data_IF_453275400981
#
_entry.id   IF_453275400981
#
_cell.length_a   1.000
_cell.length_b   1.000
_cell.length_c   1.000
_cell.angle_alpha   90.00
_cell.angle_beta   90.00
_cell.angle_gamma   90.00
#
_symmetry.space_group_name_H-M   'P 1'
#
loop_
_entity.id
_entity.type
_entity.pdbx_description
1 polymer ?
#
# COMPACT_ATOMS: atom_id res chain seq x y z
N UNK A 1 20.39 -1.99 -0.04
CA UNK A 1 19.08 -2.49 1.66
C UNK A 1 17.92 -3.36 1.31
N UNK A 2 17.01 -3.11 0.58
CA UNK A 2 16.07 -3.83 0.56
C UNK A 2 15.94 -5.59 0.21
N UNK A 3 16.81 -5.81 -0.48
CA UNK A 3 17.38 -6.92 -0.54
C UNK A 3 17.88 -7.80 0.64
N UNK A 4 18.96 -7.22 0.92
CA UNK A 4 19.27 -7.41 2.27
C UNK A 4 18.56 -7.83 3.58
N UNK A 5 17.39 -7.00 3.56
CA UNK A 5 16.77 -7.08 4.62
C UNK A 5 15.50 -7.99 4.22
N UNK A 6 15.30 -7.87 2.98
CA UNK A 6 14.52 -9.60 2.76
C UNK A 6 14.67 -10.33 2.63
N UNK A 7 16.05 -11.00 2.33
CA UNK A 7 17.23 -12.26 2.63
C UNK A 7 17.01 -12.15 4.06
N UNK A 8 17.52 -11.14 4.69
CA UNK A 8 17.29 -11.67 6.21
C UNK A 8 16.25 -12.22 6.78
N UNK A 9 14.54 -11.50 6.21
CA UNK A 9 13.31 -11.99 6.44
C UNK A 9 12.95 -13.61 5.95
N UNK A 10 13.51 -13.53 4.94
CA UNK A 10 13.76 -14.66 4.62
C UNK A 10 14.35 -15.78 5.57
N UNK A 11 15.57 -15.87 5.98
CA UNK A 11 16.00 -16.67 6.66
C UNK A 11 15.85 -16.98 8.17
N UNK A 12 15.17 -15.65 8.39
CA UNK A 12 14.51 -15.77 10.01
C UNK A 12 12.58 -16.34 10.10
N UNK A 13 12.65 -16.39 9.13
CA UNK A 13 11.03 -16.93 8.81
C UNK A 13 11.15 -18.42 8.48
N UNK A 14 12.05 -18.62 7.57
CA UNK A 14 12.34 -20.36 7.55
C UNK A 14 13.10 -20.89 9.22
N UNK A 15 13.49 -19.85 9.65
CA UNK A 15 13.76 -21.04 10.82
C UNK A 15 12.81 -20.70 12.00
N UNK A 16 12.06 -20.00 12.57
CA UNK A 16 11.11 -19.80 12.73
C UNK A 16 10.26 -21.15 12.32
N UNK A 17 9.67 -20.74 10.93
CA UNK A 17 9.02 -21.59 10.59
C UNK A 17 9.11 -23.28 10.67
N UNK A 18 10.29 -23.63 10.76
CA UNK A 18 10.82 -24.97 11.39
C UNK A 18 10.55 -25.25 12.91
N UNK A 19 11.13 -24.48 13.32
CA UNK A 19 10.51 -24.65 15.22
C UNK A 19 9.23 -24.64 15.05
N UNK A 20 8.14 -23.67 14.53
CA UNK A 20 7.33 -23.91 15.31
C UNK A 20 6.44 -24.82 14.43
N UNK A 21 6.98 -25.69 13.27
CA UNK A 21 6.48 -27.01 13.04
C UNK A 21 6.97 -27.96 13.73
N UNK A 22 8.06 -28.23 14.50
CA UNK A 22 8.56 -29.10 15.79
C UNK A 22 7.91 -29.12 16.52
N UNK A 23 7.63 -27.39 17.37
CA UNK A 23 6.82 -27.60 18.52
C UNK A 23 5.27 -28.16 18.12
N UNK A 24 4.67 -27.56 17.27
CA UNK A 24 3.42 -28.18 16.03
C UNK A 24 3.14 -29.86 16.65
N UNK A 25 4.45 -30.33 16.63
CA UNK A 25 4.50 -31.98 16.34
C UNK A 25 4.50 -32.43 17.65
N UNK A 26 5.49 -31.62 18.46
CA UNK A 26 5.67 -32.33 20.26
C UNK A 26 4.13 -32.05 20.79
N UNK A 27 3.66 -31.08 20.54
CA UNK A 27 2.42 -30.61 21.22
C UNK A 27 0.93 -31.19 20.85
N UNK A 28 1.16 -32.01 19.48
CA UNK A 28 0.00 -32.42 19.11
C UNK A 28 -0.96 -31.43 18.27
N UNK A 29 -0.89 -30.48 17.72
CA UNK A 29 -1.26 -29.03 17.35
C UNK A 29 -0.97 -29.64 15.74
N UNK A 30 -1.83 -30.70 15.66
CA UNK A 30 -1.90 -31.08 14.21
C UNK A 30 -3.61 -31.11 13.60
N UNK A 31 -3.55 -30.73 12.23
CA UNK A 31 -5.02 -31.38 11.33
C UNK A 31 -5.13 -32.86 11.56
N UNK A 32 -6.48 -33.17 11.64
CA UNK A 32 -6.21 -34.59 11.40
C UNK A 32 -7.25 -34.64 10.34
N UNK A 33 -6.85 -35.31 9.11
CA UNK A 33 -7.84 -35.47 7.97
C UNK A 33 -9.19 -36.36 8.81
N UNK A 34 -10.59 -34.75 8.19
CA UNK A 34 -11.79 -35.45 8.35
C UNK A 34 -12.15 -35.93 7.58
N UNK A 35 -13.16 -37.34 7.94
CA UNK A 35 -13.99 -37.62 6.89
C UNK A 35 -15.00 -36.90 5.74
N UNK A 36 -14.92 -35.33 6.78
CA UNK A 36 -16.02 -34.24 5.72
C UNK A 36 -14.97 -33.56 5.06
N UNK A 37 -13.31 -33.73 4.72
CA UNK A 37 -13.10 -32.97 3.74
C UNK A 37 -12.29 -34.01 2.86
N UNK A 38 -12.58 -35.23 2.36
CA UNK A 38 -12.07 -36.26 1.48
C UNK A 38 -11.07 -36.08 0.91
N UNK A 39 -9.56 -36.32 0.57
CA UNK A 39 -9.01 -36.25 -0.59
C UNK A 39 -8.05 -34.57 -0.77
N UNK A 40 -8.03 -33.85 0.32
CA UNK A 40 -7.36 -32.68 0.38
C UNK A 40 -6.06 -32.98 1.23
N UNK A 41 -5.59 -33.83 1.83
CA UNK A 41 -4.31 -33.91 2.31
C UNK A 41 -4.53 -35.90 2.91
N UNK A 42 -3.23 -35.97 2.77
CA UNK A 42 -3.63 -37.35 3.64
C UNK A 42 -2.25 -37.78 4.54
N UNK A 43 -2.07 -36.65 5.51
CA UNK A 43 -1.00 -36.76 6.56
C UNK A 43 -1.44 -35.30 7.78
N UNK A 44 -1.05 -36.26 8.71
CA UNK A 44 -1.00 -34.74 9.79
C UNK A 44 -0.18 -33.85 9.78
N UNK A 45 -0.83 -32.76 9.66
CA UNK A 45 -0.36 -31.59 9.41
C UNK A 45 -0.56 -30.36 10.49
N UNK A 46 0.85 -29.51 10.74
CA UNK A 46 1.27 -28.60 11.94
C UNK A 46 0.27 -27.22 11.40
N UNK A 47 -0.46 -26.66 12.80
CA UNK A 47 -1.24 -25.86 12.00
C UNK A 47 -0.80 -24.10 12.75
N UNK A 48 0.42 -24.41 13.53
CA UNK A 48 1.27 -22.71 14.10
C UNK A 48 1.70 -21.82 12.79
N UNK A 49 1.65 -22.38 11.47
CA UNK A 49 2.20 -21.31 10.46
C UNK A 49 2.51 -19.88 10.67
N UNK A 50 0.83 -19.54 10.64
CA UNK A 50 0.46 -18.35 11.20
C UNK A 50 1.05 -17.03 11.90
N UNK A 51 1.17 -18.42 13.22
CA UNK A 51 2.12 -17.67 13.99
C UNK A 51 3.40 -17.61 14.05
N UNK A 52 4.44 -18.42 13.42
CA UNK A 52 5.27 -18.02 12.54
C UNK A 52 5.51 -16.91 11.89
N UNK A 53 4.61 -16.90 10.97
CA UNK A 53 4.76 -15.99 10.06
C UNK A 53 4.33 -14.37 10.80
N UNK A 54 3.71 -14.42 11.28
CA UNK A 54 3.30 -13.45 12.37
C UNK A 54 4.30 -12.96 13.23
N UNK A 55 5.04 -13.40 14.12
CA UNK A 55 6.05 -13.22 15.15
C UNK A 55 7.11 -12.86 14.79
N UNK A 56 7.48 -13.75 13.35
CA UNK A 56 8.70 -13.22 12.85
C UNK A 56 8.44 -11.56 11.85
N UNK A 57 7.25 -11.79 11.60
CA UNK A 57 6.85 -10.25 10.85
C UNK A 57 7.23 -9.16 11.76
N UNK A 58 6.49 -9.34 13.08
CA UNK A 58 6.70 -8.32 14.05
C UNK A 58 8.05 -8.31 14.75
N UNK A 59 8.83 -9.24 14.77
CA UNK A 59 9.52 -9.24 15.58
C UNK A 59 10.79 -8.65 14.76
N UNK A 60 10.73 -8.40 13.33
CA UNK A 60 11.90 -7.68 12.21
C UNK A 60 11.20 -6.64 12.31
N UNK A 61 9.65 -6.10 12.18
CA UNK A 61 9.36 -4.45 11.72
C UNK A 61 9.75 -3.70 13.57
N UNK A 62 9.86 -4.48 14.37
CA UNK A 62 10.20 -3.48 15.58
C UNK A 62 11.68 -3.13 15.84
N UNK A 63 12.24 -4.81 15.35
CA UNK A 63 14.26 -4.57 15.24
C UNK A 63 14.43 -3.83 14.15
N UNK A 64 13.98 -3.47 13.11
CA UNK A 64 14.27 -2.14 12.57
C UNK A 64 13.87 -1.01 13.02
N UNK A 65 12.71 -0.97 13.57
CA UNK A 65 12.70 0.42 14.32
C UNK A 65 13.62 0.60 15.32
N UNK A 66 13.45 0.02 16.45
CA UNK A 66 13.76 0.62 17.49
C UNK A 66 15.62 -0.13 17.57
N UNK A 67 16.55 -1.22 16.45
CA UNK A 67 18.08 -1.07 16.22
C UNK A 67 18.36 -0.49 14.98
N UNK A 68 17.55 -0.78 14.06
CA UNK A 68 18.30 0.28 12.73
C UNK A 68 18.22 1.51 12.41
N UNK A 69 16.91 1.94 13.17
CA UNK A 69 16.53 3.58 13.40
C UNK A 69 16.54 3.96 11.21
N UNK A 70 16.18 2.62 10.48
CA UNK A 70 15.79 2.30 8.93
C UNK A 70 14.35 3.01 8.42
N UNK A 71 13.58 3.59 9.86
CA UNK A 71 12.22 4.55 9.20
C UNK A 71 12.22 5.60 9.47
N UNK A 72 11.67 6.28 8.90
CA UNK A 72 11.43 7.72 9.01
C UNK A 72 10.00 7.99 9.74
N UNK A 73 10.51 8.69 10.92
CA UNK A 73 9.60 8.69 12.00
C UNK A 73 8.86 9.45 12.32
N UNK A 74 8.60 10.59 11.01
CA UNK A 74 7.69 11.30 10.55
C UNK A 74 6.37 10.63 9.49
N UNK A 75 6.85 9.69 9.27
CA UNK A 75 6.01 9.32 8.12
C UNK A 75 4.77 7.69 8.55
N UNK A 76 5.82 6.92 9.52
CA UNK A 76 5.04 5.40 10.13
C UNK A 76 5.64 6.08 11.55
N UNK A 77 4.74 6.53 12.32
CA UNK A 77 4.88 6.69 14.14
C UNK A 77 4.78 5.37 14.39
N UNK A 78 5.05 5.43 15.51
CA UNK A 78 5.24 3.69 16.30
C UNK A 78 4.19 3.58 16.89
N UNK A 79 2.87 4.65 16.88
CA UNK A 79 1.48 3.88 17.31
C UNK A 79 0.98 3.36 16.14
N UNK A 80 1.41 3.14 14.92
CA UNK A 80 0.54 2.53 13.66
C UNK A 80 1.42 0.91 13.78
N UNK A 81 2.68 0.94 13.90
CA UNK A 81 3.29 -0.37 14.03
C UNK A 81 2.85 -0.90 15.38
N UNK A 82 2.33 0.10 16.14
CA UNK A 82 1.81 -0.88 17.59
C UNK A 82 0.47 -1.25 16.89
N UNK A 83 -0.19 -0.29 16.60
CA UNK A 83 -1.82 -1.09 15.81
C UNK A 83 -1.64 -2.20 14.71
N UNK A 84 -1.22 -2.23 14.33
CA UNK A 84 -0.90 -2.89 13.11
C UNK A 84 -0.32 -4.48 13.67
N UNK A 85 0.46 -4.71 14.92
CA UNK A 85 0.93 -5.77 15.63
C UNK A 85 0.32 -6.43 16.50
N UNK A 86 -0.64 -5.16 17.62
CA UNK A 86 -2.15 -5.63 18.21
C UNK A 86 -2.69 -6.10 17.27
N UNK A 87 -3.33 -5.93 16.10
CA UNK A 87 -4.89 -5.68 15.51
C UNK A 87 -4.10 -7.66 15.00
N UNK A 88 -2.87 -7.98 14.55
CA UNK A 88 -2.55 -9.39 14.07
C UNK A 88 -2.43 -10.19 15.00
N UNK A 89 -2.28 -9.97 16.52
CA UNK A 89 -2.29 -10.63 17.81
C UNK A 89 -3.54 -10.91 17.91
N UNK A 90 -4.31 -9.90 18.26
CA UNK A 90 -5.96 -10.61 17.96
C UNK A 90 -6.68 -11.28 16.94
N UNK A 91 -5.99 -11.27 15.29
CA UNK A 91 -6.35 -12.18 14.72
C UNK A 91 -6.03 -13.85 15.18
N UNK A 92 -4.20 -13.73 15.84
CA UNK A 92 -3.65 -15.45 15.93
C UNK A 92 -4.55 -15.59 17.03
N UNK A 93 -4.71 -14.84 17.90
CA UNK A 93 -5.86 -15.30 19.31
C UNK A 93 -7.13 -16.27 18.39
N UNK A 94 -7.98 -15.29 18.11
CA UNK A 94 -9.14 -15.14 17.16
C UNK A 94 -8.97 -16.80 16.27
N UNK A 95 -7.98 -16.97 15.67
CA UNK A 95 -7.49 -17.81 14.60
C UNK A 95 -7.38 -19.43 15.78
N UNK A 96 -6.51 -19.30 16.64
CA UNK A 96 -5.87 -20.27 17.56
C UNK A 96 -7.68 -20.90 18.03
N UNK A 97 -8.26 -19.68 18.34
CA UNK A 97 -9.57 -20.09 19.20
C UNK A 97 -10.53 -21.00 18.58
N UNK A 98 -10.76 -20.59 16.52
CA UNK A 98 -11.49 -21.37 15.93
C UNK A 98 -11.17 -22.50 15.44
N UNK A 99 -9.47 -22.56 15.40
CA UNK A 99 -8.52 -24.18 15.46
C UNK A 99 -9.30 -25.02 15.89
N UNK A 100 -9.32 -24.26 17.51
CA UNK A 100 -9.35 -25.43 18.34
C UNK A 100 -11.01 -25.64 19.05
N UNK A 101 -11.68 -24.27 18.87
CA UNK A 101 -12.80 -24.65 19.11
C UNK A 101 -14.40 -24.53 18.26
N UNK A 102 -13.63 -24.54 17.01
CA UNK A 102 -15.01 -24.27 15.54
C UNK A 102 -16.15 -23.59 16.14
N UNK A 103 -15.20 -21.95 15.84
CA UNK A 103 -16.56 -20.93 16.79
C UNK A 103 -17.53 -20.93 15.42
N UNK A 104 -18.96 -20.88 16.22
CA UNK A 104 -20.18 -20.12 14.87
C UNK A 104 -19.26 -19.03 13.66
N UNK A 105 -19.92 -18.55 13.06
CA UNK A 105 -19.35 -17.76 11.68
C UNK A 105 -19.85 -16.41 12.56
N UNK A 106 -20.62 -16.01 13.39
CA UNK A 106 -20.77 -15.06 13.92
C UNK A 106 -19.82 -14.73 14.28
N UNK A 107 -18.98 -15.43 15.50
CA UNK A 107 -17.92 -15.46 16.94
C UNK A 107 -16.63 -15.39 15.82
N UNK A 108 -16.64 -16.12 14.42
CA UNK A 108 -15.52 -15.49 13.72
C UNK A 108 -15.02 -14.40 13.69
N UNK A 109 -15.92 -13.47 13.34
CA UNK A 109 -16.32 -11.68 13.24
C UNK A 109 -15.47 -11.38 13.74
N UNK A 110 -15.38 -11.63 15.02
CA UNK A 110 -15.32 -10.77 16.57
C UNK A 110 -13.81 -10.07 16.20
N UNK A 111 -12.59 -11.30 16.37
CA UNK A 111 -11.21 -11.06 15.74
C UNK A 111 -10.55 -10.18 14.84
N UNK A 112 -11.50 -10.45 13.67
CA UNK A 112 -10.99 -9.28 12.35
C UNK A 112 -11.43 -7.98 12.67
N UNK A 113 -12.80 -7.78 13.47
CA UNK A 113 -13.74 -6.78 13.34
C UNK A 113 -12.71 -5.72 14.55
N UNK A 114 -12.03 -6.53 15.86
CA UNK A 114 -11.14 -5.94 16.67
C UNK A 114 -9.81 -6.13 16.31
N UNK A 115 -9.40 -6.09 15.48
CA UNK A 115 -8.49 -5.75 14.27
C UNK A 115 -8.39 -4.75 13.84
N UNK A 116 -9.41 -4.80 12.85
CA UNK A 116 -9.76 -3.00 12.26
C UNK A 116 -9.78 -1.97 13.17
N UNK A 117 -10.89 -2.27 13.97
CA UNK A 117 -10.64 -1.30 14.84
C UNK A 117 -9.30 -0.58 15.48
N UNK A 118 -8.81 -1.50 16.41
CA UNK A 118 -7.48 -1.00 16.61
C UNK A 118 -6.72 -0.06 15.98
N UNK A 119 -6.64 -0.95 14.55
CA UNK A 119 -5.96 0.18 13.01
C UNK A 119 -6.55 1.49 13.03
N UNK A 120 -7.95 1.34 13.37
CA UNK A 120 -8.51 2.49 13.00
C UNK A 120 -7.86 3.96 14.00
N UNK A 121 -8.20 2.74 15.56
CA UNK A 121 -7.89 3.81 16.44
C UNK A 121 -6.27 4.22 16.56
N UNK A 122 -5.52 3.48 15.88
CA UNK A 122 -3.98 3.98 15.58
C UNK A 122 -3.45 5.33 14.70
N UNK A 123 -4.66 5.46 14.34
CA UNK A 123 -4.83 6.35 13.22
C UNK A 123 -4.09 6.26 11.72
N UNK A 124 -4.23 4.60 11.60
CA UNK A 124 -4.35 4.41 10.61
C UNK A 124 -5.56 4.29 9.46
N UNK A 125 -5.66 5.44 8.31
CA UNK A 125 -6.85 5.03 7.28
C UNK A 125 -6.44 5.81 6.25
N UNK A 126 -6.91 5.78 5.36
CA UNK A 126 -7.72 6.73 3.92
C UNK A 126 -8.12 7.81 3.89
N UNK A 127 -7.26 9.03 3.65
CA UNK A 127 -7.72 10.22 3.40
C UNK A 127 -8.25 10.62 2.21
N UNK A 128 -7.87 9.79 1.03
CA UNK A 128 -7.81 10.14 -0.37
C UNK A 128 -7.68 8.52 -0.82
N UNK A 129 -8.37 8.31 -2.34
CA UNK A 129 -8.58 7.16 -2.96
C UNK A 129 -8.43 7.83 -4.40
N UNK A 130 -7.21 6.95 -5.29
CA UNK A 130 -7.47 7.04 -6.51
C UNK A 130 -8.49 6.89 -7.57
N UNK A 131 -9.10 7.44 -8.02
CA UNK A 131 -10.41 6.91 -9.01
C UNK A 131 -9.65 6.27 -10.32
N UNK A 132 -10.08 5.24 -10.38
CA UNK A 132 -9.38 4.47 -11.98
C UNK A 132 -10.16 5.11 -13.22
N UNK A 133 -11.07 6.24 -12.99
CA UNK A 133 -11.46 7.24 -14.18
C UNK A 133 -10.55 8.10 -14.04
N UNK A 134 -9.65 8.60 -13.21
CA UNK A 134 -9.26 9.99 -13.27
C UNK A 134 -9.48 10.71 -12.23
N UNK A 135 -8.78 11.40 -11.46
CA UNK A 135 -9.25 12.23 -10.12
C UNK A 135 -8.78 11.73 -8.93
N UNK A 136 -8.31 12.44 -7.78
CA UNK A 136 -8.94 12.02 -6.35
C UNK A 136 -10.57 11.67 -5.65
N UNK A 137 -10.74 10.61 -5.16
CA UNK A 137 -11.84 10.43 -4.45
C UNK A 137 -11.93 11.14 -2.70
N UNK A 138 -11.68 12.34 -2.30
CA UNK A 138 -11.70 12.72 -0.94
C UNK A 138 -12.95 11.97 0.07
N UNK A 139 -12.43 10.80 0.69
CA UNK A 139 -12.97 10.22 1.65
C UNK A 139 -13.30 11.60 2.83
N UNK A 140 -12.41 12.29 2.78
CA UNK A 140 -12.35 13.09 4.50
C UNK A 140 -13.31 14.34 4.54
N UNK A 141 -14.30 14.09 4.05
CA UNK A 141 -15.31 15.20 3.66
C UNK A 141 -15.90 15.12 4.53
N UNK A 142 -16.27 14.18 5.81
CA UNK A 142 -16.94 14.24 6.76
C UNK A 142 -16.45 13.89 8.20
N UNK A 143 -16.18 14.51 8.89
CA UNK A 143 -15.32 14.35 9.92
C UNK A 143 -15.58 15.01 11.41
N UNK A 144 -15.80 13.89 12.21
CA UNK A 144 -16.85 13.94 13.47
C UNK A 144 -15.19 14.18 14.52
N UNK A 145 -15.11 15.01 15.09
CA UNK A 145 -14.03 15.37 15.98
C UNK A 145 -14.49 14.97 17.38
N UNK A 146 -13.87 13.29 18.26
CA UNK A 146 -14.55 12.86 19.48
C UNK A 146 -13.52 14.06 20.28
N UNK A 147 -12.40 13.73 20.49
CA UNK A 147 -11.70 14.43 21.12
C UNK A 147 -10.51 14.98 21.34
N UNK A 148 -10.67 16.35 21.16
CA UNK A 148 -9.21 16.85 21.18
C UNK A 148 -8.87 17.97 22.34
N UNK A 149 -7.62 17.31 22.67
CA UNK A 149 -6.88 17.51 24.06
C UNK A 149 -5.90 18.24 23.53
N UNK A 150 -4.93 18.76 23.83
CA UNK A 150 -2.71 19.40 23.69
C UNK A 150 -2.51 17.76 23.01
N UNK A 151 -2.88 16.84 23.61
CA UNK A 151 -1.82 15.50 23.49
C UNK A 151 -2.40 14.46 22.87
N UNK A 152 -3.53 14.78 22.62
CA UNK A 152 -4.65 12.88 22.25
C UNK A 152 -5.62 14.19 21.06
N UNK A 153 -5.41 13.95 20.19
CA UNK A 153 -6.17 14.62 18.84
C UNK A 153 -7.08 12.95 17.87
N UNK A 154 -8.35 12.96 18.45
CA UNK A 154 -9.19 11.47 18.11
C UNK A 154 -9.88 12.05 16.89
N UNK A 155 -10.18 11.85 16.29
CA UNK A 155 -11.35 12.27 14.67
C UNK A 155 -11.82 10.87 13.83
N UNK A 156 -12.88 10.94 13.84
CA UNK A 156 -13.80 10.19 12.91
C UNK A 156 -13.84 10.49 11.61
N UNK A 157 -13.44 9.57 10.57
CA UNK A 157 -13.55 10.89 9.16
C UNK A 157 -14.41 9.24 8.34
N UNK A 158 -15.70 9.60 8.60
CA UNK A 158 -17.16 8.48 8.26
C UNK A 158 -16.97 7.64 7.04
N UNK A 159 -16.27 8.42 6.62
CA UNK A 159 -16.41 7.51 4.79
C UNK A 159 -14.73 7.12 4.47
N UNK A 160 -13.91 7.49 5.56
CA UNK A 160 -12.81 7.23 5.09
C UNK A 160 -12.68 5.95 6.17
N UNK A 161 -13.14 5.92 7.37
CA UNK A 161 -13.05 4.89 8.61
C UNK A 161 -14.46 3.40 7.63
N UNK A 162 -15.05 3.72 7.03
CA UNK A 162 -16.16 2.92 6.78
C UNK A 162 -15.18 2.28 5.79
N UNK A 163 -14.54 2.88 4.19
CA UNK A 163 -14.01 2.59 3.47
C UNK A 163 -13.01 1.56 4.08
N UNK A 164 -11.84 1.96 5.30
CA UNK A 164 -11.47 1.08 5.79
C UNK A 164 -11.77 -0.08 6.50
N UNK A 165 -13.19 -0.24 7.07
CA UNK A 165 -13.69 -1.47 7.56
C UNK A 165 -13.88 -2.43 6.63
N UNK A 166 -14.45 -1.90 5.56
CA UNK A 166 -14.82 -2.95 4.17
C UNK A 166 -13.78 -3.08 3.79
N UNK A 167 -12.82 -2.62 3.47
CA UNK A 167 -11.39 -3.14 2.58
C UNK A 167 -10.68 -3.85 3.45
N UNK A 168 -10.63 -3.89 5.12
CA UNK A 168 -9.60 -4.85 5.77
C UNK A 168 -10.45 -5.81 6.21
N UNK A 169 -11.46 -6.52 6.05
CA UNK A 169 -12.21 -7.26 6.27
C UNK A 169 -12.53 -7.68 4.69
N UNK A 170 -12.60 -7.52 3.77
CA UNK A 170 -13.20 -7.63 2.87
C UNK A 170 -11.86 -8.68 1.83
N UNK A 171 -10.52 -8.14 2.29
CA UNK A 171 -9.20 -8.62 1.93
C UNK A 171 -8.63 -9.36 2.85
N UNK A 172 -8.92 -9.68 4.35
CA UNK A 172 -8.66 -11.05 5.29
C UNK A 172 -9.62 -12.31 4.88
N UNK A 173 -11.04 -11.93 4.43
CA UNK A 173 -11.71 -13.08 3.97
C UNK A 173 -11.94 -13.41 2.69
N UNK A 174 -11.06 -12.59 2.10
CA UNK A 174 -10.43 -13.24 0.59
C UNK A 174 -9.27 -13.81 0.23
N UNK A 175 -8.61 -13.69 1.65
CA UNK A 175 -7.23 -14.27 1.54
C UNK A 175 -7.86 -15.58 2.84
N UNK A 176 -8.27 -15.79 3.82
CA UNK A 176 -9.59 -16.53 4.38
C UNK A 176 -9.68 -18.03 3.60
N UNK A 177 -10.40 -17.38 2.64
CA UNK A 177 -11.26 -18.05 1.75
C UNK A 177 -10.33 -18.93 0.29
N UNK A 178 -9.49 -18.10 0.05
CA UNK A 178 -8.16 -18.48 -0.87
C UNK A 178 -7.15 -19.88 -0.57
N UNK A 179 -6.84 -19.41 0.65
CA UNK A 179 -6.19 -20.70 1.51
C UNK A 179 -7.05 -21.90 1.86
N UNK A 180 -7.25 -22.65 0.72
CA UNK A 180 -7.78 -23.60 0.49
C UNK A 180 -6.94 -25.34 -0.30
N UNK A 181 -5.69 -24.41 -0.67
CA UNK A 181 -4.57 -25.21 -1.13
C UNK A 181 -3.46 -24.99 -0.83
N UNK A 182 -2.64 -25.99 -0.55
CA UNK A 182 -0.85 -25.70 -0.17
C UNK A 182 -0.19 -24.76 -1.17
N UNK A 183 0.00 -23.90 -0.32
CA UNK A 183 0.97 -22.25 -0.72
C UNK A 183 0.34 -21.46 -1.83
N UNK A 184 -1.51 -22.05 -1.44
CA UNK A 184 -1.61 -20.46 -2.71
C UNK A 184 -2.06 -19.45 -2.07
N UNK A 185 -2.72 -19.42 -1.20
CA UNK A 185 -2.87 -18.02 -0.18
C UNK A 185 -1.28 -17.29 -0.15
N UNK A 186 -0.83 -17.72 0.77
CA UNK A 186 0.78 -17.26 0.97
C UNK A 186 1.24 -17.23 -0.49
N UNK A 187 1.40 -17.67 -1.43
CA UNK A 187 1.91 -17.56 -2.92
C UNK A 187 1.30 -16.18 -3.48
N UNK A 188 0.14 -16.10 -3.96
CA UNK A 188 -0.80 -15.25 -4.08
C UNK A 188 -0.11 -13.66 -3.42
N UNK A 189 -0.23 -13.77 -2.04
CA UNK A 189 -0.08 -12.86 -1.49
C UNK A 189 0.96 -12.15 -1.17
N UNK A 190 2.16 -13.07 -1.17
CA UNK A 190 3.82 -12.71 -1.91
C UNK A 190 4.01 -11.99 -3.25
N UNK A 191 3.25 -12.83 -4.28
CA UNK A 191 2.68 -11.93 -5.56
C UNK A 191 2.85 -10.55 -5.40
N UNK A 192 1.14 -10.10 -4.97
CA UNK A 192 1.08 -9.29 -3.91
C UNK A 192 1.43 -7.83 -3.44
N UNK A 193 2.50 -8.87 -2.91
CA UNK A 193 3.13 -7.97 -1.52
C UNK A 193 4.35 -7.07 -2.36
N UNK A 194 5.04 -7.91 -3.50
CA UNK A 194 6.35 -7.86 -4.29
C UNK A 194 5.50 -6.83 -5.47
N UNK A 195 4.49 -6.50 -5.48
CA UNK A 195 3.53 -5.77 -6.38
C UNK A 195 3.43 -4.62 -6.06
N UNK A 196 3.06 -4.31 -4.87
CA UNK A 196 3.26 -3.14 -3.59
C UNK A 196 4.67 -2.36 -3.27
N UNK A 197 5.43 -3.49 -2.89
CA UNK A 197 6.90 -2.81 -2.93
C UNK A 197 7.72 -2.14 -4.22
N UNK A 198 7.25 -2.73 -5.26
CA UNK A 198 7.81 -1.89 -6.62
C UNK A 198 6.78 -0.69 -6.66
N UNK A 199 5.74 -0.76 -6.68
CA UNK A 199 5.09 0.66 -7.14
C UNK A 199 5.35 1.20 -5.63
N UNK A 200 5.84 1.17 -4.75
CA UNK A 200 5.99 1.89 -3.26
C UNK A 200 8.09 2.79 -3.85
N UNK A 201 8.52 2.01 -4.36
CA UNK A 201 9.90 2.57 -5.13
C UNK A 201 9.65 3.07 -6.67
N UNK A 202 8.76 2.47 -7.09
CA UNK A 202 8.29 3.67 -8.35
C UNK A 202 7.40 4.95 -8.53
N UNK A 203 6.44 5.01 -7.16
CA UNK A 203 5.85 5.84 -6.93
C UNK A 203 6.40 7.12 -7.31
N UNK A 204 6.05 8.14 -7.42
CA UNK A 204 6.19 9.96 -7.91
C UNK A 204 6.50 10.48 -6.55
N UNK A 205 6.74 9.96 -5.58
CA UNK A 205 6.83 10.14 -3.87
C UNK A 205 7.51 8.73 -3.49
N UNK A 206 8.55 8.08 -3.45
CA UNK A 206 9.29 6.86 -2.96
C UNK A 206 8.82 7.29 -1.47
N UNK A 207 7.97 6.08 -1.47
CA UNK A 207 7.72 5.37 0.20
C UNK A 207 8.44 4.45 0.36
N UNK A 208 9.47 5.31 0.68
CA UNK A 208 10.42 3.84 1.86
C UNK A 208 10.34 3.01 2.75
N UNK A 209 9.22 3.92 3.64
CA UNK A 209 8.95 3.17 5.11
C UNK A 209 8.40 1.65 4.85
N UNK A 210 7.11 2.24 3.41
CA UNK A 210 6.13 1.41 3.03
C UNK A 210 6.90 0.04 2.52
N UNK A 211 7.94 0.70 1.56
CA UNK A 211 8.64 -0.67 0.62
C UNK A 211 9.80 -1.16 2.00
N UNK A 212 9.94 -1.01 2.95
CA UNK A 212 10.82 -1.79 3.44
C UNK A 212 9.34 -2.34 4.50
N UNK A 213 8.57 -2.25 4.91
CA UNK A 213 7.28 -2.75 5.37
C UNK A 213 7.03 -4.28 4.36
N UNK A 214 6.51 -3.84 3.42
CA UNK A 214 6.32 -5.13 2.23
C UNK A 214 7.34 -5.74 2.22
N UNK A 215 8.64 -5.31 2.13
CA UNK A 215 9.56 -5.99 1.95
C UNK A 215 10.05 -7.04 3.01
N UNK A 216 9.95 -6.77 4.18
CA UNK A 216 10.41 -7.85 5.16
C UNK A 216 9.04 -9.06 5.04
N UNK A 217 7.66 -7.95 4.60
CA UNK A 217 7.00 -8.86 4.79
C UNK A 217 6.76 -10.42 3.62
N UNK A 218 7.29 -9.45 2.24
CA UNK A 218 7.60 -10.52 1.50
C UNK A 218 8.63 -11.85 1.76
N UNK A 219 9.70 -11.38 2.60
CA UNK A 219 10.43 -12.23 2.53
C UNK A 219 10.17 -13.11 3.43
N UNK A 220 9.52 -12.70 4.49
CA UNK A 220 8.36 -13.75 5.75
C UNK A 220 7.80 -14.83 4.98
N UNK A 221 6.96 -14.14 4.44
CA UNK A 221 6.14 -14.88 3.28
C UNK A 221 6.88 -15.72 2.44
N UNK A 222 7.74 -15.05 1.70
CA UNK A 222 8.31 -16.34 1.26
C UNK A 222 9.76 -17.63 1.71
N UNK A 223 10.20 -17.06 3.16
CA UNK A 223 10.79 -18.12 3.72
C UNK A 223 9.52 -19.14 4.47
N UNK A 224 8.28 -18.62 4.54
CA UNK A 224 7.54 -19.41 4.80
C UNK A 224 6.54 -20.70 3.61
N UNK A 225 6.81 -19.89 2.73
CA UNK A 225 6.52 -20.67 1.55
C UNK A 225 6.74 -22.01 1.22
N UNK A 226 8.77 -21.90 1.78
CA UNK A 226 9.04 -23.33 1.49
C UNK A 226 9.14 -23.89 2.03
N UNK A 227 8.24 -24.18 2.72
CA UNK A 227 7.35 -25.21 4.00
C UNK A 227 5.68 -25.60 3.43
N UNK A 228 5.36 -24.27 3.07
CA UNK A 228 3.99 -24.14 2.82
C UNK A 228 4.14 -24.62 1.78
N UNK A 229 4.35 -24.81 0.17
CA UNK A 229 4.29 -24.90 -0.89
C UNK A 229 4.33 -27.01 -1.01
N UNK A 230 3.40 -27.04 -1.60
CA UNK A 230 2.82 -28.45 -2.25
C UNK A 230 3.58 -29.54 -2.40
N UNK A 231 4.05 -30.69 -1.79
CA UNK A 231 3.15 -30.97 -0.34
C UNK A 231 3.67 -30.17 0.80
N UNK A 232 2.12 -29.22 1.38
CA UNK A 232 2.44 -28.53 2.60
C UNK A 232 3.57 -29.30 3.87
N UNK A 233 4.49 -29.19 4.46
CA UNK A 233 4.84 -29.64 5.75
C UNK A 233 3.90 -29.17 7.26
N UNK A 234 3.60 -27.66 6.42
CA UNK A 234 2.99 -26.89 7.67
C UNK A 234 1.94 -26.02 7.27
N UNK A 235 0.54 -25.95 7.74
CA UNK A 235 -0.19 -25.07 7.41
C UNK A 235 -0.33 -24.04 8.27
N UNK A 236 -0.84 -22.79 7.40
CA UNK A 236 -1.11 -21.23 7.89
C UNK A 236 -1.66 -21.34 8.97
N UNK A 237 -3.48 -22.20 8.70
CA UNK A 237 -4.13 -21.75 9.66
C UNK A 237 -5.29 -20.65 9.86
N UNK A 238 -6.31 -20.51 10.51
CA UNK A 238 -7.21 -19.60 10.44
C UNK A 238 -6.63 -18.14 10.58
N UNK A 239 -5.90 -18.07 11.79
CA UNK A 239 -4.93 -16.55 11.98
C UNK A 239 -4.21 -16.35 11.18
N UNK A 240 -3.46 -17.30 10.75
CA UNK A 240 -2.58 -16.94 9.47
C UNK A 240 -3.49 -16.52 7.69
N UNK A 241 -3.90 -17.18 7.40
CA UNK A 241 -4.87 -16.76 6.36
C UNK A 241 -5.22 -15.19 6.66
N UNK A 242 -6.32 -14.84 7.40
CA UNK A 242 -6.65 -13.91 8.07
C UNK A 242 -5.36 -12.54 7.94
N UNK A 243 -4.35 -13.01 8.68
CA UNK A 243 -3.32 -12.36 8.67
C UNK A 243 -2.50 -11.34 7.75
N UNK A 244 -2.65 -12.52 6.20
CA UNK A 244 -2.00 -12.00 5.15
C UNK A 244 -3.36 -11.63 4.46
N UNK A 245 -4.64 -11.17 4.43
CA UNK A 245 -4.64 -10.09 3.93
C UNK A 245 -4.98 -8.65 4.55
N UNK A 246 -5.11 -9.14 5.97
CA UNK A 246 -4.74 -8.36 7.09
C UNK A 246 -3.59 -7.03 6.72
N UNK A 247 -2.52 -7.53 6.34
CA UNK A 247 -0.85 -6.81 6.08
C UNK A 247 -1.00 -6.42 4.91
N UNK A 248 -1.51 -7.12 3.74
CA UNK A 248 -1.82 -6.96 2.64
C UNK A 248 -2.55 -5.54 2.46
N UNK A 249 -3.90 -5.33 3.26
CA UNK A 249 -4.88 -4.48 3.19
C UNK A 249 -4.27 -3.16 4.02
N UNK A 250 -3.32 -3.17 4.64
CA UNK A 250 -2.79 -2.42 5.76
C UNK A 250 -1.63 -1.89 4.49
N UNK A 251 -0.79 -2.06 3.93
CA UNK A 251 0.56 -2.12 3.04
C UNK A 251 -0.57 -0.82 1.89
N UNK A 252 -1.60 -1.26 1.39
CA UNK A 252 -2.40 -0.43 0.39
C UNK A 252 -2.41 0.95 0.81
N UNK A 253 -3.11 0.91 2.63
CA UNK A 253 -3.49 1.48 2.95
C UNK A 253 -2.50 2.95 3.03
N UNK A 254 -1.47 2.38 3.53
CA UNK A 254 -0.39 3.06 4.07
C UNK A 254 0.72 3.27 2.69
N UNK A 255 0.53 2.84 2.04
CA UNK A 255 0.93 3.29 0.73
C UNK A 255 0.83 4.19 -0.57
N UNK A 256 -0.23 5.11 0.41
CA UNK A 256 -0.89 6.25 -0.21
C UNK A 256 -1.99 5.70 -0.99
N UNK A 257 -3.19 4.98 -0.83
CA UNK A 257 -3.97 4.31 -1.39
C UNK A 257 -3.91 3.82 -2.53
N UNK A 258 -2.90 2.59 -2.87
CA UNK A 258 -2.72 2.03 -3.86
C UNK A 258 -3.64 1.05 -4.05
N UNK A 259 -4.69 0.95 -3.30
CA UNK A 259 -6.09 0.34 -3.32
C UNK A 259 -5.89 0.25 -5.10
N UNK A 260 -6.17 0.15 -5.60
CA UNK A 260 -6.51 -0.09 -7.13
C UNK A 260 -5.36 -1.05 -7.44
N UNK A 261 -4.28 -0.37 -7.33
CA UNK A 261 -3.11 -1.78 -7.33
C UNK A 261 -3.30 -2.77 -7.00
N UNK A 262 -3.61 -3.02 -5.40
CA UNK A 262 -3.77 -4.00 -5.13
C UNK A 262 -5.27 -4.91 -5.37
N UNK A 263 -6.08 -3.77 -5.97
CA UNK A 263 -7.30 -4.56 -6.01
C UNK A 263 -7.13 -5.29 -7.26
N UNK A 264 -6.20 -4.90 -8.97
CA UNK A 264 -5.56 -5.44 -9.60
C UNK A 264 -5.37 -6.87 -9.14
N UNK A 265 -4.33 -7.11 -8.45
CA UNK A 265 -3.54 -8.41 -8.49
C UNK A 265 -4.26 -9.34 -7.62
N UNK A 266 -4.80 -8.50 -7.14
CA UNK A 266 -6.00 -9.62 -6.08
C UNK A 266 -7.27 -9.35 -6.73
N UNK A 267 -7.89 -9.36 -8.18
CA UNK A 267 -8.76 -9.43 -8.61
C UNK A 267 -9.48 -10.42 -8.81
N UNK A 268 -8.13 -11.94 -9.35
CA UNK A 268 -9.05 -13.22 -9.48
C UNK A 268 -9.31 -13.77 -8.05
N UNK A 269 -8.85 -13.65 -7.19
CA UNK A 269 -9.20 -14.10 -5.11
C UNK A 269 -10.68 -13.31 -5.28
N UNK A 270 -10.58 -11.68 -5.43
CA UNK A 270 -11.87 -11.44 -5.09
C UNK A 270 -12.78 -11.48 -6.09
N UNK A 271 -12.64 -11.32 -7.11
CA UNK A 271 -13.89 -12.08 -8.15
C UNK A 271 -14.28 -13.38 -7.91
N UNK A 272 -13.62 -14.47 -7.36
CA UNK A 272 -13.89 -15.58 -6.62
C UNK A 272 -15.27 -15.62 -5.79
N UNK A 273 -14.74 -15.06 -4.63
CA UNK A 273 -15.38 -14.24 -3.39
C UNK A 273 -16.67 -13.75 -3.52
N UNK A 274 -16.51 -12.63 -4.67
CA UNK A 274 -17.65 -11.93 -5.14
C UNK A 274 -18.74 -13.09 -5.60
N UNK A 275 -18.58 -13.83 -6.84
CA UNK A 275 -19.17 -14.71 -7.61
C UNK A 275 -19.56 -15.76 -6.59
N UNK A 276 -19.35 -16.31 -5.67
CA UNK A 276 -19.76 -17.33 -5.18
C UNK A 276 -20.46 -16.59 -3.86
N UNK A 277 -20.46 -15.49 -3.06
CA UNK A 277 -21.70 -14.30 -2.52
C UNK A 277 -22.96 -14.21 -3.25
N UNK A 278 -22.69 -13.71 -4.36
CA UNK A 278 -23.44 -13.39 -5.49
C UNK A 278 -24.31 -14.97 -6.04
N UNK A 279 -23.83 -15.74 -6.30
CA UNK A 279 -24.53 -16.74 -6.86
C UNK A 279 -25.29 -17.71 -5.75
N UNK A 280 -24.43 -17.54 -4.05
CA UNK A 280 -25.55 -17.94 -2.96
C UNK A 280 -26.32 -16.88 -2.40
N UNK A 281 -26.43 -15.68 -2.78
CA UNK A 281 -27.30 -15.06 -2.09
C UNK A 281 -28.57 -14.62 -2.84
N UNK A 282 -28.46 -13.82 -3.95
CA UNK A 282 -29.33 -14.02 -5.26
C UNK A 282 -29.76 -15.06 -6.54
N UNK A 283 -28.92 -16.12 -6.54
CA UNK A 283 -29.50 -16.92 -7.49
C UNK A 283 -29.95 -18.49 -6.99
N UNK A 284 -29.05 -19.00 -5.81
CA UNK A 284 -29.51 -20.03 -5.04
C UNK A 284 -30.73 -19.39 -3.67
N UNK A 285 -30.47 -18.65 -3.35
CA UNK A 285 -31.28 -18.36 -2.09
C UNK A 285 -30.83 -18.65 -0.87
N UNK A 286 -29.64 -19.22 -0.88
CA UNK A 286 -29.12 -19.81 0.09
C UNK A 286 -28.05 -19.14 1.58
N UNK A 287 -27.89 -19.60 2.44
CA UNK A 287 -26.99 -18.96 3.60
C UNK A 287 -25.82 -18.45 2.70
N UNK A 288 -25.21 -17.52 2.89
CA UNK A 288 -23.99 -17.09 2.85
C UNK A 288 -23.15 -17.74 3.72
N UNK A 289 -23.31 -18.54 4.78
CA UNK A 289 -22.60 -18.76 6.01
C UNK A 289 -22.27 -20.28 6.30
N UNK A 290 -23.09 -21.22 4.87
CA UNK A 290 -22.72 -22.67 4.82
C UNK A 290 -21.67 -23.22 4.23
N UNK A 291 -20.58 -23.06 4.67
CA UNK A 291 -19.07 -23.82 4.19
C UNK A 291 -19.12 -24.46 2.92
N UNK A 292 -19.18 -24.15 1.35
CA UNK A 292 -19.07 -25.50 0.66
C UNK A 292 -17.88 -25.12 -1.04
N UNK A 293 -17.59 -25.84 -1.24
CA UNK A 293 -16.45 -25.80 -2.63
C UNK A 293 -16.54 -25.23 -3.62
N UNK A 294 -17.86 -24.02 -3.70
CA UNK A 294 -18.44 -23.09 -4.66
C UNK A 294 -16.90 -22.61 -5.84
N UNK A 295 -15.69 -22.45 -4.58
CA UNK A 295 -14.56 -21.31 -5.17
C UNK A 295 -13.60 -22.00 -6.22
N UNK A 296 -13.37 -21.21 -7.12
CA UNK A 296 -12.34 -21.70 -8.81
C UNK A 296 -11.58 -22.03 -8.20
N UNK A 297 -10.52 -22.09 -7.21
CA UNK A 297 -9.47 -23.77 -7.15
C UNK A 297 -10.47 -24.77 -7.05
N UNK A 298 -11.12 -24.82 -5.98
CA UNK A 298 -11.88 -26.50 -5.97
C UNK A 298 -12.39 -26.73 -7.58
N UNK A 299 -13.27 -25.52 -8.43
CA UNK A 299 -13.59 -25.94 -9.51
C UNK A 299 -12.82 -26.44 -10.38
N UNK A 300 -11.13 -25.78 -10.49
CA UNK A 300 -10.38 -26.76 -11.07
C UNK A 300 -10.31 -27.90 -11.01
N UNK A 301 -9.60 -28.32 -9.47
CA UNK A 301 -9.84 -29.60 -9.15
C UNK A 301 -10.56 -30.64 -9.59
N UNK A 302 -11.84 -29.99 -9.79
CA UNK A 302 -13.70 -30.97 -10.04
C UNK A 302 -13.09 -31.16 -11.58
N UNK A 303 -12.53 -30.04 -11.89
CA UNK A 303 -12.25 -30.51 -14.15
C UNK A 303 -11.20 -31.19 -14.03
N UNK A 304 -10.36 -31.84 -13.48
CA UNK A 304 -9.44 -32.51 -13.49
C UNK A 304 -8.17 -32.35 -13.92
N UNK A 305 -7.77 -30.51 -12.89
CA UNK A 305 -6.46 -30.04 -12.98
C UNK A 305 -5.80 -30.56 -12.04
N UNK A 306 -4.66 -31.01 -11.69
CA UNK A 306 -3.96 -31.54 -10.37
C UNK A 306 -3.69 -29.94 -9.69
N UNK A 307 -3.70 -30.26 -7.80
CA UNK A 307 -3.40 -29.43 -7.34
C UNK A 307 -2.16 -28.55 -7.57
N UNK A 308 -1.19 -28.07 -7.90
CA UNK A 308 -0.07 -28.11 -8.41
C UNK A 308 -0.57 -26.98 -10.03
N UNK A 309 -1.34 -27.67 -11.07
CA UNK A 309 -1.78 -26.49 -12.10
C UNK A 309 -2.42 -25.47 -11.42
N UNK A 310 -3.95 -25.98 -10.42
CA UNK A 310 -4.49 -24.34 -10.12
C UNK A 310 -3.34 -23.76 -9.52
N UNK A 311 -2.77 -24.08 -8.34
CA UNK A 311 -2.03 -22.77 -7.58
C UNK A 311 -0.99 -22.39 -9.07
N UNK A 312 -0.14 -22.74 -9.66
CA UNK A 312 0.94 -22.02 -10.38
C UNK A 312 -0.10 -21.52 -11.57
N UNK A 313 -1.58 -21.87 -12.07
CA UNK A 313 -2.04 -20.85 -12.84
C UNK A 313 -2.80 -19.79 -12.00
N UNK A 314 -2.83 -19.54 -10.88
CA UNK A 314 -3.42 -18.49 -10.09
C UNK A 314 -2.29 -17.51 -9.80
N UNK A 315 -0.53 -18.04 -9.42
CA UNK A 315 0.16 -17.48 -9.84
C UNK A 315 0.45 -16.77 -10.91
N UNK A 316 0.21 -17.56 -12.27
CA UNK A 316 0.68 -16.40 -13.56
C UNK A 316 -0.06 -15.91 -13.47
N UNK A 317 -1.48 -15.84 -13.48
CA UNK A 317 -2.75 -14.75 -13.63
C UNK A 317 -2.36 -13.60 -12.83
N UNK A 318 -2.40 -14.09 -11.41
CA UNK A 318 -1.65 -12.80 -10.51
C UNK A 318 -0.82 -12.25 -10.83
N UNK A 319 0.59 -13.03 -11.64
CA UNK A 319 1.17 -12.30 -11.85
C UNK A 319 1.98 -11.61 -13.14
N UNK A 320 0.77 -11.76 -13.97
CA UNK A 320 0.04 -11.25 -15.42
C UNK A 320 -0.64 -9.56 -14.69
N UNK A 321 -1.44 -10.05 -14.29
CA UNK A 321 -1.84 -8.47 -13.66
C UNK A 321 -1.00 -7.54 -12.63
N UNK A 322 -0.26 -8.19 -11.72
CA UNK A 322 0.76 -7.08 -11.52
C UNK A 322 1.75 -6.40 -12.29
N UNK A 323 2.17 -6.86 -13.45
CA UNK A 323 2.73 -6.28 -14.38
C UNK A 323 1.93 -5.09 -15.22
N UNK A 324 0.66 -5.48 -15.63
CA UNK A 324 -0.23 -4.72 -15.87
C UNK A 324 -0.36 -3.32 -14.78
N UNK A 325 -0.37 -4.21 -13.47
CA UNK A 325 -0.13 -2.50 -12.48
C UNK A 325 1.18 -2.11 -12.62
N UNK A 326 2.17 -2.42 -12.54
CA UNK A 326 3.08 -2.13 -12.28
C UNK A 326 3.53 -1.30 -13.91
N UNK A 327 3.03 -1.17 -15.41
CA UNK A 327 2.75 -0.85 -16.44
C UNK A 327 2.20 0.34 -16.60
N UNK A 328 1.03 0.39 -15.92
CA UNK A 328 -0.60 1.33 -15.50
C UNK A 328 0.46 2.83 -14.77
N UNK A 329 0.87 2.02 -13.53
CA UNK A 329 1.78 2.85 -12.97
C UNK A 329 2.62 3.62 -13.43
N UNK A 330 3.40 3.27 -14.10
CA UNK A 330 4.72 3.80 -14.63
C UNK A 330 4.04 4.14 -15.95
N UNK A 331 2.64 4.24 -16.72
CA UNK A 331 2.27 5.23 -17.49
C UNK A 331 1.50 6.46 -17.53
N UNK A 332 1.12 6.10 -16.38
CA UNK A 332 0.52 7.36 -15.60
C UNK A 332 1.48 8.53 -15.03
N UNK A 333 2.32 7.83 -14.41
CA UNK A 333 3.67 8.68 -14.06
C UNK A 333 4.33 9.75 -15.12
N UNK A 334 4.58 8.63 -16.08
CA UNK A 334 5.36 9.77 -17.58
C UNK A 334 4.09 10.18 -18.49
N UNK A 335 3.10 10.60 -18.20
CA UNK A 335 2.27 11.16 -19.75
C UNK A 335 2.61 12.49 -19.50
N UNK A 336 3.43 13.09 -20.61
CA UNK A 336 3.67 14.23 -21.09
C UNK A 336 2.52 15.17 -21.26
N UNK A 337 2.06 16.10 -20.52
CA UNK A 337 1.27 16.99 -21.22
C UNK A 337 1.42 17.24 -22.56
N UNK A 338 1.20 17.16 -23.65
CA UNK A 338 1.54 17.92 -25.00
C UNK A 338 1.87 19.39 -24.95
N UNK A 339 3.26 19.52 -25.69
CA UNK A 339 3.50 20.82 -26.83
C UNK A 339 4.03 22.04 -25.30
N UNK A 340 5.03 21.56 -24.34
CA UNK A 340 5.46 22.68 -23.64
C UNK A 340 7.00 22.19 -24.20
N UNK A 341 7.65 23.81 -24.21
CA UNK A 341 9.23 23.90 -24.67
C UNK A 341 9.83 22.63 -23.25
N UNK A 342 10.63 22.03 -23.38
CA UNK A 342 11.45 21.36 -22.13
C UNK A 342 13.00 21.82 -21.95
N UNK A 343 13.64 21.87 -20.57
CA UNK A 343 15.01 22.23 -20.30
C UNK A 343 15.77 21.63 -19.04
N UNK A 344 16.81 22.23 -18.89
CA UNK A 344 17.05 21.54 -17.70
C UNK A 344 17.29 22.22 -16.76
N UNK A 345 17.23 22.66 -15.49
CA UNK A 345 17.61 23.59 -14.41
C UNK A 345 19.24 22.20 -13.64
N UNK A 346 19.93 23.51 -13.22
CA UNK A 346 20.97 22.81 -11.90
C UNK A 346 20.64 24.03 -11.14
N UNK A 347 20.60 23.57 -9.88
CA UNK A 347 20.61 24.03 -8.80
C UNK A 347 21.75 24.15 -7.82
N UNK A 348 22.57 24.93 -7.45
CA UNK A 348 24.18 24.88 -6.46
C UNK A 348 24.82 23.70 -7.38
N UNK A 349 24.62 23.57 -8.28
CA UNK A 349 25.64 22.85 -9.59
C UNK A 349 25.87 21.23 -8.73
N UNK A 350 24.60 20.66 -7.77
CA UNK A 350 24.47 19.44 -7.54
C UNK A 350 23.22 18.51 -7.75
N UNK A 351 22.33 19.58 -7.90
CA UNK A 351 21.13 19.04 -8.58
C UNK A 351 21.05 19.28 -9.94
N UNK A 352 20.24 18.19 -10.78
CA UNK A 352 19.65 18.80 -12.07
C UNK A 352 18.36 17.87 -12.47
N UNK A 353 17.61 18.93 -12.83
CA UNK A 353 16.07 18.17 -13.02
C UNK A 353 15.66 18.73 -14.42
N UNK A 354 15.07 17.50 -15.04
CA UNK A 354 14.38 18.23 -16.19
C UNK A 354 13.28 19.30 -15.62
N UNK A 355 13.11 20.28 -16.29
CA UNK A 355 12.05 21.01 -16.37
C UNK A 355 11.19 21.27 -17.96
N UNK A 356 9.86 21.09 -18.04
CA UNK A 356 8.89 21.77 -19.04
C UNK A 356 9.17 23.44 -18.67
N UNK A 357 8.77 24.49 -19.53
CA UNK A 357 8.79 26.18 -19.09
C UNK A 357 7.66 26.89 -19.86
N UNK A 358 6.90 27.50 -18.86
CA UNK A 358 5.59 28.15 -19.20
C UNK A 358 6.32 29.72 -19.10
N UNK A 359 6.62 29.86 -20.65
CA UNK A 359 7.57 31.08 -20.85
C UNK A 359 6.09 32.17 -21.61
N UNK A 360 4.95 31.82 -21.36
CA UNK A 360 3.85 32.73 -22.09
C UNK A 360 2.44 32.41 -21.46
N UNK A 361 1.51 33.18 -21.43
CA UNK A 361 0.23 33.72 -20.57
C UNK A 361 -0.19 32.31 -21.02
N UNK A 362 -0.99 31.34 -21.76
CA UNK A 362 -1.02 30.45 -22.23
C UNK A 362 -0.24 29.03 -21.18
N UNK A 363 0.74 29.08 -21.32
CA UNK A 363 1.43 28.02 -20.33
C UNK A 363 1.33 28.06 -19.23
N UNK A 364 1.86 29.46 -18.62
CA UNK A 364 1.75 30.13 -17.18
C UNK A 364 0.43 29.64 -16.80
N UNK A 365 -1.12 30.31 -17.23
CA UNK A 365 -2.10 30.07 -17.04
C UNK A 365 -2.35 28.85 -16.50
N UNK A 366 -1.66 27.83 -17.41
CA UNK A 366 -2.26 26.21 -17.71
C UNK A 366 -1.19 25.78 -16.17
N UNK A 367 0.01 25.80 -16.20
CA UNK A 367 0.66 25.51 -15.42
C UNK A 367 0.91 24.01 -15.10
N UNK A 368 1.20 23.30 -13.74
CA UNK A 368 0.34 22.05 -13.67
C UNK A 368 -1.09 21.75 -13.29
N UNK A 369 -1.51 22.57 -13.81
CA UNK A 369 -2.99 22.34 -13.32
C UNK A 369 -3.87 21.57 -14.07
N UNK A 370 -4.39 20.79 -13.41
CA UNK A 370 -5.19 19.33 -14.37
C UNK A 370 -4.10 17.85 -14.09
N UNK A 371 -3.17 18.34 -13.64
CA UNK A 371 -2.03 16.97 -13.95
C UNK A 371 -2.14 15.92 -12.97
N UNK A 372 -2.24 14.61 -12.35
CA UNK A 372 -2.08 13.52 -11.63
C UNK A 372 -0.77 13.97 -10.46
N UNK A 373 -0.03 14.45 -11.42
CA UNK A 373 1.53 13.86 -11.25
C UNK A 373 2.60 14.95 -11.64
N UNK A 374 3.68 14.71 -10.75
CA UNK A 374 4.85 15.37 -11.06
C UNK A 374 6.05 14.65 -10.37
N UNK A 375 6.66 14.27 -11.69
CA UNK A 375 8.45 13.14 -11.69
C UNK A 375 9.24 13.73 -10.12
N UNK A 376 10.01 13.68 -9.32
CA UNK A 376 11.44 13.98 -8.88
C UNK A 376 12.05 14.90 -9.31
N UNK A 377 12.42 14.65 -10.44
CA UNK A 377 13.46 14.59 -11.22
C UNK A 377 13.10 15.34 -12.19
N UNK A 378 11.81 16.45 -12.01
CA UNK A 378 11.04 17.16 -13.26
C UNK A 378 10.19 17.97 -12.40
N UNK A 379 10.48 19.14 -12.96
CA UNK A 379 9.91 20.50 -12.07
C UNK A 379 8.89 21.34 -13.83
N UNK A 380 8.41 22.47 -13.08
CA UNK A 380 7.82 23.27 -14.05
C UNK A 380 8.45 24.99 -14.13
N UNK A 381 9.63 25.57 -14.88
CA UNK A 381 10.28 27.02 -14.77
C UNK A 381 9.01 27.36 -15.30
N UNK A 382 8.47 28.41 -14.65
CA UNK A 382 7.72 29.80 -15.06
C UNK A 382 8.85 30.89 -14.74
N UNK A 383 8.72 31.07 -16.43
CA UNK A 383 10.00 32.44 -16.94
C UNK A 383 9.09 33.59 -17.54
N UNK A 384 9.75 35.15 -16.67
CA UNK A 384 9.15 36.00 -17.03
C UNK A 384 9.93 37.14 -17.42
N UNK A 385 9.31 38.03 -18.39
CA UNK A 385 10.05 39.19 -19.18
C UNK A 385 10.68 40.36 -18.09
N UNK A 386 9.74 40.31 -16.81
CA UNK A 386 10.88 41.53 -15.83
C UNK A 386 10.38 41.35 -14.40
N UNK A 387 11.23 41.65 -13.39
CA UNK A 387 10.86 41.13 -12.30
C UNK A 387 9.78 41.39 -11.28
N UNK A 388 9.22 41.35 -11.07
CA UNK A 388 7.74 41.41 -10.18
C UNK A 388 7.03 40.21 -9.36
N UNK A 389 6.36 41.00 -8.58
CA UNK A 389 5.73 40.07 -7.55
C UNK A 389 4.21 39.22 -8.08
N UNK A 390 4.59 38.44 -8.73
CA UNK A 390 3.34 37.15 -9.49
C UNK A 390 3.22 36.48 -8.84
N UNK A 391 1.77 36.32 -8.53
CA UNK A 391 1.20 35.67 -7.77
C UNK A 391 0.51 34.46 -8.02
N UNK A 392 0.55 33.32 -7.63
CA UNK A 392 0.69 31.96 -8.27
C UNK A 392 -0.59 31.51 -7.49
N UNK A 393 -1.54 30.59 -7.96
CA UNK A 393 -2.47 29.57 -7.13
C UNK A 393 -2.68 28.22 -7.50
N UNK A 394 -3.10 27.63 -6.82
CA UNK A 394 -3.41 26.39 -6.70
C UNK A 394 -4.42 25.62 -7.38
N UNK A 395 -5.23 26.68 -8.38
CA UNK A 395 -6.29 26.06 -8.86
C UNK A 395 -5.96 24.47 -10.05
N UNK A 396 -7.18 24.05 -9.66
CA UNK A 396 -7.25 22.15 -10.40
C UNK A 396 -5.73 21.23 -10.10
N UNK A 397 -5.00 21.44 -8.92
CA UNK A 397 -4.09 20.77 -8.55
C UNK A 397 -4.09 19.57 -7.69
N UNK A 398 -3.63 18.54 -8.07
CA UNK A 398 -4.05 17.04 -7.43
C UNK A 398 -2.86 16.57 -6.46
N UNK A 399 -1.84 17.41 -6.12
CA UNK A 399 -0.66 16.77 -5.50
C UNK A 399 -0.05 18.52 -4.89
N UNK A 400 0.82 18.36 -4.09
CA UNK A 400 1.51 19.21 -2.90
C UNK A 400 2.65 19.58 -3.98
N UNK A 401 3.61 20.64 -3.55
CA UNK A 401 4.37 21.67 -4.68
C UNK A 401 5.39 21.94 -3.43
N UNK A 402 6.55 22.13 -4.04
CA UNK A 402 7.63 22.85 -2.90
C UNK A 402 7.62 23.93 -4.69
N UNK A 403 7.90 25.45 -3.72
CA UNK A 403 8.43 26.41 -5.06
C UNK A 403 8.65 26.72 -3.96
N UNK A 404 9.96 27.59 -5.41
CA UNK A 404 10.87 28.13 -5.06
C UNK A 404 10.89 29.60 -6.03
N UNK A 405 11.52 30.30 -5.68
CA UNK A 405 10.99 32.23 -5.72
C UNK A 405 12.83 31.96 -6.50
N UNK A 406 13.29 32.87 -7.81
CA UNK A 406 14.43 32.95 -8.40
C UNK A 406 14.36 34.40 -8.71
N UNK A 407 15.20 35.19 -8.33
CA UNK A 407 15.92 36.35 -8.81
C UNK A 407 17.01 36.42 -9.59
N UNK A 408 17.21 36.77 -10.98
CA UNK A 408 18.54 36.60 -11.46
C UNK A 408 19.17 35.23 -11.41
N UNK A 409 18.88 34.51 -11.23
CA UNK A 409 19.42 32.67 -11.50
C UNK A 409 20.00 32.91 -9.51
N UNK A 410 19.56 33.19 -8.80
CA UNK A 410 19.52 32.70 -7.64
C UNK A 410 18.28 33.02 -7.01
N UNK A 411 18.16 31.56 -5.80
CA UNK A 411 17.04 30.91 -4.93
C UNK A 411 17.28 32.46 -3.62
N UNK A 412 15.87 33.35 -3.82
CA UNK A 412 15.34 34.31 -3.05
C UNK A 412 14.17 33.83 -2.49
N UNK A 413 13.54 33.19 -2.32
CA UNK A 413 12.61 32.41 -1.60
C UNK A 413 12.92 30.74 -1.65
N UNK A 414 12.17 30.07 -0.40
CA UNK A 414 11.63 28.86 -0.30
C UNK A 414 9.76 28.85 0.21
N UNK A 415 8.94 27.98 -0.21
CA UNK A 415 7.67 27.41 0.03
C UNK A 415 7.99 26.08 -0.16
N UNK A 416 7.63 25.48 1.05
CA UNK A 416 7.79 24.04 1.25
C UNK A 416 6.31 23.57 1.35
N UNK A 417 5.91 22.15 0.90
CA UNK A 417 4.73 21.40 1.72
C UNK A 417 3.23 22.36 0.94
N UNK A 418 3.26 23.11 0.11
CA UNK A 418 2.18 23.80 -0.88
C UNK A 418 1.15 22.86 -0.89
N UNK A 419 0.36 22.27 -0.01
CA UNK A 419 -0.96 21.60 -0.66
C UNK A 419 -1.92 22.27 -1.58
N UNK A 420 -2.44 21.40 -2.15
CA UNK A 420 -3.84 21.37 -3.09
C UNK A 420 -5.44 22.42 -2.42
N UNK A 421 -6.03 22.72 -3.20
CA UNK A 421 -7.26 23.35 -2.55
C UNK A 421 -7.61 22.27 -1.81
N UNK A 422 -8.53 22.97 -0.38
CA UNK A 422 -9.54 21.90 -0.04
C UNK A 422 -10.85 21.67 -1.00
N UNK A 423 -11.38 22.45 -1.65
CA UNK A 423 -12.77 22.04 -2.83
C UNK A 423 -12.20 22.65 -4.28
N UNK A 424 -12.52 22.19 -4.88
CA UNK A 424 -12.44 22.70 -6.97
C UNK A 424 -13.24 24.29 -6.29
N UNK A 425 -14.39 24.56 -5.74
CA UNK A 425 -15.18 25.59 -5.92
C UNK A 425 -14.71 26.68 -4.57
N UNK A 426 -14.09 26.83 -3.87
CA UNK A 426 -13.01 27.64 -2.91
C UNK A 426 -12.05 28.44 -4.03
N UNK A 427 -12.15 29.84 -3.77
CA UNK A 427 -11.24 30.67 -3.85
C UNK A 427 -10.13 30.20 -3.88
N UNK A 428 -9.11 30.02 -5.12
CA UNK A 428 -8.03 29.36 -5.00
C UNK A 428 -6.71 29.99 -4.38
N UNK A 429 -5.76 29.06 -3.33
CA UNK A 429 -4.83 29.12 -2.62
C UNK A 429 -4.03 30.33 -3.15
N UNK A 430 -4.04 31.35 -3.00
CA UNK A 430 -2.69 32.01 -3.62
C UNK A 430 -1.64 32.45 -3.12
N UNK A 431 -0.10 32.04 -3.61
CA UNK A 431 0.80 32.18 -3.16
C UNK A 431 1.69 33.44 -3.86
N UNK A 432 2.78 34.43 -3.26
CA UNK A 432 3.21 35.35 -3.54
C UNK A 432 4.78 35.28 -2.95
N UNK A 433 5.86 36.17 -3.66
CA UNK A 433 7.26 35.84 -3.37
C UNK A 433 7.53 36.84 -2.47
N UNK A 434 8.68 36.96 -1.55
CA UNK A 434 9.16 37.41 -0.51
C UNK A 434 9.46 38.94 -1.73
N UNK A 435 9.82 38.89 -2.60
CA UNK A 435 10.42 39.84 -3.42
C UNK A 435 10.22 39.63 -4.70
N UNK A 436 10.75 40.76 -5.77
CA UNK A 436 10.23 40.56 -7.35
C UNK A 436 10.89 39.79 -7.74
N UNK A 437 10.61 38.73 -8.70
CA UNK A 437 11.24 37.16 -9.33
C UNK A 437 10.94 37.39 -10.52
N UNK A 438 11.97 36.95 -11.05
CA UNK A 438 12.11 37.08 -12.99
C UNK A 438 11.75 35.46 -13.14
N UNK A 439 11.99 34.50 -11.98
CA UNK A 439 11.63 33.03 -12.40
C UNK A 439 11.16 32.29 -11.35
N UNK A 440 10.07 31.30 -11.40
CA UNK A 440 9.61 30.52 -10.18
C UNK A 440 9.80 29.04 -11.10
N UNK A 441 10.11 27.79 -9.93
CA UNK A 441 10.47 26.54 -9.97
C UNK A 441 9.70 26.26 -9.24
N UNK A 442 8.50 25.21 -9.80
CA UNK A 442 7.47 24.70 -9.27
C UNK A 442 8.03 22.92 -9.09
N UNK A 443 8.29 22.17 -7.99
CA UNK A 443 9.34 20.86 -7.82
C UNK A 443 8.02 19.68 -7.00
N UNK A 444 7.89 18.77 -6.88
CA UNK A 444 7.28 18.23 -6.25
C UNK A 444 8.04 18.14 -4.66
N UNK A 445 6.38 18.24 -3.73
CA UNK A 445 6.69 18.22 -2.20
C UNK A 445 7.67 17.56 -1.56
N UNK A 446 8.84 18.30 -0.62
CA UNK A 446 9.59 17.75 -0.07
C UNK A 446 11.10 17.56 -1.07
N UNK A 447 11.21 18.13 -2.06
CA UNK A 447 12.21 18.24 -2.98
C UNK A 447 12.86 19.30 -2.21
N UNK A 448 12.36 19.93 -1.59
CA UNK A 448 13.97 21.40 -0.63
C UNK A 448 14.48 20.71 0.00
N UNK A 449 13.40 20.03 1.18
CA UNK A 449 14.25 19.04 2.11
C UNK A 449 15.30 18.18 1.98
N UNK A 450 15.34 16.84 1.07
CA UNK A 450 15.50 15.69 0.15
C UNK A 450 16.78 16.62 -0.23
N UNK A 451 16.68 17.54 -0.65
CA UNK A 451 18.29 18.08 -1.96
C UNK A 451 18.81 19.29 -0.85
N UNK A 452 18.25 20.01 0.06
CA UNK A 452 18.85 20.79 1.28
C UNK A 452 19.00 22.10 0.42
N UNK A 453 17.94 22.20 -0.36
CA UNK A 453 18.20 23.93 -1.27
C UNK A 453 17.85 25.28 -0.08
N UNK A 454 19.18 25.87 -0.46
CA UNK A 454 18.80 27.27 0.66
C UNK A 454 18.75 28.50 -0.39
N UNK A 455 18.31 29.37 0.14
CA UNK A 455 17.96 30.76 0.02
C UNK A 455 19.37 31.05 -0.28
N UNK A 456 20.07 31.52 -1.41
CA UNK A 456 21.23 32.09 -2.04
C UNK A 456 21.52 31.06 -2.85
N UNK A 457 21.56 30.04 -3.31
CA UNK A 457 21.47 28.84 -3.97
C UNK A 457 21.30 29.31 -5.23
N UNK A 458 22.59 29.16 -6.14
CA UNK A 458 22.64 29.54 -7.73
C UNK A 458 21.77 28.22 -8.74
N UNK A 459 21.13 28.37 -9.60
CA UNK A 459 19.94 28.46 -10.36
C UNK A 459 20.40 28.93 -11.56
N UNK A 460 20.72 27.84 -12.37
CA UNK A 460 21.30 27.47 -14.09
C UNK A 460 20.10 26.76 -14.94
N UNK A 461 19.25 27.03 -15.76
CA UNK A 461 18.88 26.78 -16.60
C UNK A 461 19.37 27.29 -18.34
N UNK A 462 18.67 25.88 -18.91
CA UNK A 462 19.18 25.78 -20.40
C UNK A 462 18.08 24.69 -20.87
N UNK A 463 17.22 25.71 -21.83
CA UNK A 463 16.33 25.31 -22.72
C UNK A 463 16.47 23.81 -23.75
N UNK A 464 16.39 22.54 -23.37
CA UNK A 464 15.87 22.11 -24.87
C UNK A 464 15.90 22.83 -26.12
N UNK A 465 16.83 22.26 -27.47
CA UNK A 465 17.05 23.08 -28.36
C UNK A 465 15.36 22.39 -29.49
#
# INVERSE_FOLDING_TARGET
>A
MFLGIGLVAVLCSCGATWLARDLARAHSLVDVPTRAKPGIHTQLTPLLGGAAVYATFVALIFGAYFFLDIFDQSTILPKHLFGLAMGGALLMIGGYLDDRFRLPPKKQLIAPLAAVVVVMVSGIGVVFITNPFGGLLRLDSLVITLVQTPSIHWKITVWADLFTLVWLMGMMYTTKLLDGLDGLATGVTLLATLVLFAISLMAEVPQYDTALLATIFAGVLFGFLLWNFYPAKIFLGEGGSLFLGYILALLAIIAGAKVTATLMVMALPIIDVARVVIVRKFIRHTRVSQGDFGHLHHAFLRRGFSHMQTVLLFYAVTFLLGIAALALQFATVRAPHADLPSGKVRIADRVELAVEIADNQKTRRQGLSGRAALTPDAGMLFVFEKPDAYTFWMQDMHFPLDVIWLRGGRVVGLQADVLPPRTQDSRPQTFSPPEPVDSVLEVSAGFIAHHGVRIGDTVAYRASP
#
